data_IF_453797496336
#
_entry.id   IF_453797496336
#
_cell.length_a   1.000
_cell.length_b   1.000
_cell.length_c   1.000
_cell.angle_alpha   90.00
_cell.angle_beta   90.00
_cell.angle_gamma   90.00
#
_symmetry.space_group_name_H-M   'P 1'
#
loop_
_entity.id
_entity.type
_entity.pdbx_description
1 polymer ?
#
# COMPACT_ATOMS: atom_id res chain seq x y z
N UNK A 1 16.63 -1.28 7.62
CA UNK A 1 17.17 0.02 7.82
C UNK A 1 17.67 -0.18 9.11
N UNK A 2 18.89 0.70 9.38
CA UNK A 2 19.85 0.69 10.49
C UNK A 2 19.33 2.14 11.64
N UNK A 3 19.36 1.72 13.05
CA UNK A 3 18.73 2.51 13.75
C UNK A 3 20.55 3.30 13.88
N UNK A 4 20.64 4.34 15.22
CA UNK A 4 21.92 5.01 15.09
C UNK A 4 22.99 4.14 15.96
N UNK A 5 22.23 3.16 16.52
CA UNK A 5 23.32 2.15 16.96
C UNK A 5 24.34 0.99 16.04
N UNK A 6 23.07 0.92 14.52
CA UNK A 6 23.88 -0.18 13.45
C UNK A 6 22.37 -1.35 14.00
N UNK A 7 21.70 -1.25 14.26
CA UNK A 7 20.69 -2.29 14.71
C UNK A 7 19.46 -2.25 13.65
N UNK A 8 19.15 -3.84 13.34
CA UNK A 8 18.27 -3.48 12.19
C UNK A 8 17.16 -3.63 12.70
N UNK A 9 16.54 -2.26 12.10
CA UNK A 9 14.74 -2.17 12.77
C UNK A 9 14.34 -2.43 11.21
N UNK A 10 12.42 -2.51 11.81
CA UNK A 10 11.25 -2.42 10.39
C UNK A 10 11.39 -1.49 9.92
N UNK A 11 11.06 -2.17 8.64
CA UNK A 11 10.64 -1.25 7.54
C UNK A 11 8.72 -1.33 7.96
N UNK A 12 8.49 0.20 7.75
CA UNK A 12 6.53 0.32 7.69
C UNK A 12 6.43 0.71 6.28
N UNK A 13 7.44 1.95 5.97
CA UNK A 13 6.61 1.81 4.87
C UNK A 13 7.70 2.36 3.77
N UNK A 14 7.52 2.16 2.49
CA UNK A 14 8.67 2.86 1.65
C UNK A 14 7.84 3.31 0.13
N UNK A 15 9.17 4.34 -0.53
CA UNK A 15 8.71 5.17 -1.36
C UNK A 15 9.30 4.27 -2.76
N UNK A 16 9.19 4.25 -3.44
CA UNK A 16 9.86 3.48 -4.87
C UNK A 16 9.56 4.78 -5.90
N UNK A 17 10.35 5.59 -6.92
CA UNK A 17 10.80 5.54 -7.75
C UNK A 17 11.37 4.86 -9.12
N UNK A 18 10.27 4.63 -10.22
CA UNK A 18 10.69 3.35 -10.83
C UNK A 18 11.88 4.56 -11.78
N UNK A 19 11.89 5.31 -11.95
CA UNK A 19 12.87 5.86 -13.12
C UNK A 19 14.62 5.91 -13.41
N UNK A 20 14.44 6.03 -11.54
CA UNK A 20 16.44 6.37 -11.07
C UNK A 20 16.09 4.83 -10.15
N UNK A 21 15.07 4.22 -10.23
CA UNK A 21 15.07 2.94 -9.49
C UNK A 21 15.41 3.08 -7.72
N UNK A 22 14.85 4.08 -7.25
CA UNK A 22 15.62 4.78 -5.82
C UNK A 22 14.07 4.49 -5.08
N UNK A 23 14.97 3.57 -3.91
CA UNK A 23 14.05 2.95 -2.91
C UNK A 23 13.99 3.77 -1.34
N UNK A 24 13.37 4.43 -1.13
CA UNK A 24 12.94 5.50 0.47
C UNK A 24 12.52 4.70 1.44
N UNK A 25 13.26 4.13 2.60
CA UNK A 25 12.77 3.37 3.25
C UNK A 25 12.38 3.94 4.80
N UNK A 26 11.06 3.78 5.14
CA UNK A 26 10.40 4.73 6.84
C UNK A 26 10.42 3.36 7.53
N UNK A 27 10.52 4.03 8.51
CA UNK A 27 10.32 3.46 10.36
C UNK A 27 9.29 3.77 10.87
N UNK A 28 8.79 3.08 11.72
CA UNK A 28 7.44 3.41 12.75
C UNK A 28 7.06 4.94 13.14
N UNK A 29 8.33 5.78 13.39
CA UNK A 29 8.23 7.17 13.55
C UNK A 29 7.50 8.14 12.78
N UNK A 30 8.01 7.67 11.30
CA UNK A 30 7.27 8.37 10.42
C UNK A 30 5.74 8.79 10.07
N UNK A 31 5.55 7.55 10.99
CA UNK A 31 3.71 7.26 10.72
C UNK A 31 3.09 8.56 11.81
N UNK A 32 3.32 9.34 11.97
CA UNK A 32 2.75 10.25 13.18
C UNK A 32 1.20 10.70 12.99
N UNK A 33 0.73 10.92 13.95
CA UNK A 33 -0.72 10.86 13.66
C UNK A 33 -2.07 10.18 12.89
N UNK A 34 -1.68 9.64 11.70
CA UNK A 34 -2.23 9.35 10.77
C UNK A 34 -2.44 7.63 10.18
N UNK A 35 -1.08 7.19 11.25
CA UNK A 35 -1.02 5.63 10.90
C UNK A 35 -0.42 5.56 9.49
N UNK A 36 -0.50 6.54 8.44
CA UNK A 36 0.77 6.45 7.65
C UNK A 36 1.79 7.76 7.65
N UNK A 37 2.79 7.40 6.08
CA UNK A 37 3.81 8.03 6.18
C UNK A 37 3.32 9.49 5.79
N UNK A 38 3.50 10.73 6.81
CA UNK A 38 3.30 11.94 5.97
C UNK A 38 3.96 12.32 4.58
N UNK A 39 3.48 11.78 3.38
CA UNK A 39 3.92 11.93 2.10
C UNK A 39 3.30 13.42 1.40
N UNK A 40 4.66 14.28 1.00
CA UNK A 40 4.45 15.03 -0.18
C UNK A 40 3.77 14.35 -0.90
N UNK A 41 2.87 14.57 -2.16
CA UNK A 41 2.00 14.48 -3.43
C UNK A 41 3.60 14.42 -4.68
N UNK A 42 4.02 13.11 -4.88
CA UNK A 42 4.80 12.95 -6.11
C UNK A 42 4.23 12.13 -7.20
N UNK A 43 4.06 12.70 -8.46
CA UNK A 43 3.19 10.91 -9.24
C UNK A 43 4.21 10.67 -9.60
N UNK A 44 5.84 10.71 -9.67
CA UNK A 44 6.96 9.77 -9.63
C UNK A 44 7.02 8.50 -8.59
N UNK A 45 6.96 8.80 -8.10
CA UNK A 45 6.71 7.77 -6.71
C UNK A 45 5.48 6.85 -6.44
N UNK A 46 5.96 5.24 -6.39
CA UNK A 46 4.55 4.52 -5.60
C UNK A 46 4.83 4.34 -4.38
N UNK A 47 4.17 4.92 -3.31
CA UNK A 47 3.87 4.45 -1.68
C UNK A 47 3.12 3.27 -1.36
N UNK A 48 4.36 2.81 -0.67
CA UNK A 48 3.86 1.32 -0.05
C UNK A 48 3.61 1.54 1.01
N UNK A 49 3.19 1.13 1.83
CA UNK A 49 2.76 1.07 3.20
C UNK A 49 2.44 -0.40 3.94
N UNK A 50 2.92 -0.67 5.09
CA UNK A 50 2.87 -2.74 6.07
C UNK A 50 1.58 -1.92 7.13
N UNK A 51 0.35 -2.45 6.70
CA UNK A 51 -0.82 -2.45 7.87
C UNK A 51 -0.78 -3.79 8.34
N UNK A 52 -0.42 -3.41 9.97
CA UNK A 52 -0.88 -4.72 10.56
C UNK A 52 -2.21 -5.16 10.50
N UNK A 53 -2.84 -5.97 9.87
CA UNK A 53 -4.25 -6.18 9.84
C UNK A 53 -4.52 -7.35 10.38
N UNK A 54 -5.18 -8.02 11.18
CA UNK A 54 -6.16 -9.23 11.92
C UNK A 54 -6.96 -9.70 10.26
N UNK A 55 -6.86 -10.68 9.89
CA UNK A 55 -8.12 -11.14 8.62
C UNK A 55 -8.66 -12.23 8.93
N UNK A 56 -9.45 -12.74 8.49
CA UNK A 56 -10.11 -14.53 8.97
C UNK A 56 -9.39 -15.44 7.63
N UNK A 57 -8.95 -14.53 6.69
CA UNK A 57 -8.18 -15.64 5.60
C UNK A 57 -7.00 -14.81 5.70
N UNK A 58 -6.02 -16.26 5.54
CA UNK A 58 -4.32 -16.70 5.34
C UNK A 58 -3.65 -14.96 3.90
N UNK A 59 -3.48 -13.74 4.93
CA UNK A 59 -2.98 -12.92 4.01
C UNK A 59 -1.61 -12.59 4.79
N UNK A 60 -0.47 -12.72 4.26
CA UNK A 60 0.98 -12.71 4.62
C UNK A 60 1.14 -11.32 5.21
N UNK A 61 1.61 -11.39 6.46
CA UNK A 61 1.57 -10.94 7.90
C UNK A 61 3.01 -9.68 7.34
N UNK A 62 3.49 -10.08 6.10
CA UNK A 62 4.56 -9.27 5.19
C UNK A 62 4.40 -8.16 4.11
N UNK A 63 2.67 -8.75 3.51
CA UNK A 63 2.12 -8.01 2.23
C UNK A 63 2.21 -6.54 2.36
N UNK A 64 2.89 -5.88 1.52
CA UNK A 64 2.64 -4.16 1.26
C UNK A 64 1.65 -4.06 0.59
N UNK A 65 1.27 -2.31 0.82
CA UNK A 65 -0.11 -2.44 0.39
C UNK A 65 0.35 -1.15 -0.52
N UNK A 66 0.07 -1.08 -1.70
CA UNK A 66 0.00 0.29 -2.58
C UNK A 66 -1.42 1.32 -2.34
N UNK A 67 -0.69 2.27 -1.67
CA UNK A 67 -1.42 3.53 -1.02
C UNK A 67 -1.25 4.65 -2.44
N UNK A 68 -2.31 4.91 -2.65
CA UNK A 68 -2.74 6.41 -3.43
C UNK A 68 -3.03 7.60 -2.77
N UNK A 69 -2.48 8.26 -1.75
CA UNK A 69 -2.80 9.48 -1.19
C UNK A 69 -3.55 10.52 -2.13
N UNK A 70 -4.89 11.17 -1.55
CA UNK A 70 -5.24 12.19 -2.09
C UNK A 70 -5.73 11.76 -3.72
N UNK A 71 -6.29 10.62 -3.32
CA UNK A 71 -7.13 10.06 -4.36
C UNK A 71 -8.42 9.43 -4.01
N UNK A 72 -9.34 9.27 -4.79
CA UNK A 72 -10.37 8.60 -4.46
C UNK A 72 -10.73 7.80 -5.42
N UNK A 73 -11.47 6.21 -5.77
CA UNK A 73 -12.14 5.71 -6.55
C UNK A 73 -13.93 5.98 -6.66
N UNK A 74 -13.96 5.55 -7.90
CA UNK A 74 -15.62 6.18 -8.01
C UNK A 74 -16.55 5.66 -8.67
N UNK A 75 -15.31 4.50 -8.87
CA UNK A 75 -16.53 3.30 -9.68
C UNK A 75 -16.30 1.80 -8.86
N UNK A 76 -17.42 0.73 -9.78
CA UNK A 76 -17.01 -0.50 -9.21
C UNK A 76 -17.56 -0.31 -7.48
N UNK A 77 -17.81 0.00 -7.17
CA UNK A 77 -18.17 0.44 -5.45
C UNK A 77 -19.38 -1.55 -5.30
N UNK A 78 -18.68 -1.75 -3.96
CA UNK A 78 -19.19 -2.93 -3.84
C UNK A 78 -20.12 -2.81 -2.10
N UNK A 79 -19.37 -1.95 -1.50
CA UNK A 79 -20.47 -1.55 -0.30
C UNK A 79 -19.23 -0.20 0.05
N UNK A 80 -20.11 -0.10 0.91
CA UNK A 80 -19.99 1.44 1.92
C UNK A 80 -19.64 1.40 3.26
N UNK A 81 -18.99 1.69 4.32
CA UNK A 81 -19.33 1.70 5.74
C UNK A 81 -18.92 3.03 6.31
N UNK A 82 -20.39 4.08 6.03
CA UNK A 82 -20.20 4.94 6.66
C UNK A 82 -20.10 4.87 8.51
N UNK A 83 -18.88 6.06 8.92
CA UNK A 83 -18.86 5.98 10.11
C UNK A 83 -16.86 5.52 10.48
N UNK A 84 -16.85 4.43 10.16
CA UNK A 84 -15.37 3.85 10.15
C UNK A 84 -13.94 4.46 10.19
N UNK A 85 -14.21 4.78 11.27
CA UNK A 85 -12.39 5.43 11.87
C UNK A 85 -11.23 4.73 12.02
N UNK A 86 -10.97 3.41 11.50
CA UNK A 86 -10.12 2.42 11.22
C UNK A 86 -9.30 2.57 9.89
N UNK A 87 -7.99 2.87 9.27
CA UNK A 87 -8.03 2.65 8.23
C UNK A 87 -7.47 0.51 7.76
N UNK A 88 -7.14 0.26 9.32
CA UNK A 88 -7.03 -1.41 9.37
C UNK A 88 -7.93 -2.11 9.33
N UNK A 89 -9.00 -1.43 9.38
CA UNK A 89 -10.71 -1.92 9.94
C UNK A 89 -11.00 -2.00 8.17
N UNK A 90 -11.11 -1.01 7.86
CA UNK A 90 -11.10 -1.01 6.41
C UNK A 90 -10.43 -1.87 5.51
N UNK A 91 -9.05 -1.91 5.34
CA UNK A 91 -8.59 -3.00 4.63
C UNK A 91 -8.83 -4.06 4.75
N UNK A 92 -9.60 -4.73 6.42
CA UNK A 92 -9.70 -5.87 6.72
C UNK A 92 -10.75 -6.49 5.83
N UNK A 93 -12.34 -5.17 6.38
CA UNK A 93 -12.70 -5.60 5.48
C UNK A 93 -13.06 -5.68 4.33
N UNK A 94 -12.05 -5.00 3.65
CA UNK A 94 -11.70 -5.86 2.06
C UNK A 94 -10.44 -6.96 1.62
N UNK A 95 -10.01 -7.71 2.75
CA UNK A 95 -9.57 -8.53 2.58
C UNK A 95 -10.48 -9.76 2.95
N UNK A 96 -11.66 -9.90 3.71
CA UNK A 96 -12.39 -10.45 4.19
C UNK A 96 -13.71 -10.51 2.98
N UNK A 97 -13.62 -9.76 1.89
CA UNK A 97 -14.94 -9.69 0.96
C UNK A 97 -13.85 -9.91 -0.35
N UNK A 98 -14.52 -11.25 -0.73
CA UNK A 98 -13.68 -11.80 -1.96
C UNK A 98 -13.52 -10.99 -3.28
N UNK A 99 -14.90 -10.44 -3.52
CA UNK A 99 -14.40 -9.51 -4.50
C UNK A 99 -13.89 -8.13 -4.48
N UNK A 100 -13.30 -7.48 -2.71
CA UNK A 100 -12.86 -6.56 -3.26
C UNK A 100 -11.07 -6.49 -3.26
N UNK A 101 -11.03 -5.41 -4.42
CA UNK A 101 -9.25 -5.18 -4.89
C UNK A 101 -8.62 -3.87 -4.75
N UNK A 102 -9.87 -3.37 -4.24
CA UNK A 102 -8.95 -1.80 -3.29
C UNK A 102 -10.32 -1.15 -2.61
N UNK A 103 -9.88 -0.24 -1.79
CA UNK A 103 -10.86 0.42 -0.73
C UNK A 103 -10.52 2.10 -0.74
N UNK A 104 -11.40 2.88 -0.65
CA UNK A 104 -11.27 4.26 -0.59
C UNK A 104 -11.43 4.65 0.60
N UNK A 105 -10.55 5.01 1.48
CA UNK A 105 -10.55 5.82 2.86
C UNK A 105 -9.99 7.33 3.41
N UNK A 106 -11.16 7.43 4.23
CA UNK A 106 -11.10 9.28 5.04
C UNK A 106 -11.67 8.43 6.71
N UNK A 107 -11.03 9.60 6.98
CA UNK A 107 -11.51 9.15 8.75
C UNK A 107 -13.20 8.96 8.54
N UNK A 108 -13.78 8.34 9.02
CA UNK A 108 -15.63 8.44 9.40
C UNK A 108 -15.83 7.65 8.10
N UNK A 109 -15.31 7.06 6.97
CA UNK A 109 -15.66 6.33 5.62
C UNK A 109 -15.15 5.26 5.11
N UNK A 110 -15.16 4.24 5.03
CA UNK A 110 -14.85 3.35 3.82
C UNK A 110 -15.61 2.64 2.93
N UNK A 111 -15.05 2.93 1.68
CA UNK A 111 -15.59 2.11 0.71
C UNK A 111 -15.01 1.14 -0.26
N UNK A 112 -15.41 0.02 -0.32
CA UNK A 112 -14.80 -1.44 -0.64
C UNK A 112 -15.11 -0.96 -2.47
N UNK A 113 -14.05 -1.63 -3.11
CA UNK A 113 -14.21 -1.48 -5.00
C UNK A 113 -13.89 -2.55 -5.12
N UNK A 114 -14.45 -3.49 -6.19
CA UNK A 114 -14.23 -4.09 -7.03
C UNK A 114 -13.38 -4.42 -8.40
N UNK A 115 -12.51 -3.46 -8.46
CA UNK A 115 -11.73 -2.95 -9.15
C UNK A 115 -10.37 -2.66 -8.96
N UNK A 116 -9.22 -2.44 -9.44
CA UNK A 116 -7.89 -2.08 -9.18
C UNK A 116 -7.61 -1.02 -9.57
N UNK A 117 -7.21 0.30 -9.20
CA UNK A 117 -6.06 1.11 -9.91
C UNK A 117 -4.97 0.41 -11.22
N UNK A 118 -4.32 -0.45 -10.29
CA UNK A 118 -3.28 -1.20 -10.97
C UNK A 118 -3.39 -1.81 -12.13
N UNK A 119 -5.36 -1.93 -12.56
CA UNK A 119 -5.60 -2.72 -13.77
C UNK A 119 -6.17 -1.59 -14.95
N UNK A 120 -6.86 -0.26 -14.29
CA UNK A 120 -7.19 0.89 -14.49
C UNK A 120 -6.61 2.21 -13.81
N UNK A 121 -5.80 2.98 -14.14
CA UNK A 121 -5.48 4.05 -13.76
C UNK A 121 -6.59 5.25 -13.98
N UNK A 122 -7.27 5.05 -14.89
CA UNK A 122 -8.75 5.95 -15.15
C UNK A 122 -9.70 5.79 -14.00
N UNK A 123 -9.40 5.00 -12.92
CA UNK A 123 -10.54 5.04 -12.12
C UNK A 123 -10.06 5.74 -10.46
N UNK A 124 -8.87 5.97 -10.63
CA UNK A 124 -8.52 7.47 -9.81
C UNK A 124 -8.88 8.20 -10.18
N UNK A 125 -9.49 9.37 -9.12
CA UNK A 125 -9.75 11.18 -9.14
C UNK A 125 -8.87 11.33 -8.21
N UNK A 126 -9.22 12.55 -8.50
CA UNK A 126 -8.23 13.72 -7.24
C UNK A 126 -9.68 13.31 -5.85
N UNK A 127 -9.14 13.08 -4.46
CA UNK A 127 -9.23 13.10 -3.64
C UNK A 127 -9.65 14.34 -2.22
N UNK A 128 -9.68 14.35 -1.45
CA UNK A 128 -9.31 15.37 -0.24
C UNK A 128 -7.94 14.97 0.15
N UNK A 129 -7.46 16.28 0.63
CA UNK A 129 -5.86 16.01 1.81
C UNK A 129 -6.28 15.19 2.53
N UNK A 130 -7.04 14.10 2.95
CA UNK A 130 -7.16 13.04 3.68
C UNK A 130 -7.85 11.55 3.34
N UNK A 131 -8.55 11.69 2.05
CA UNK A 131 -8.66 10.40 1.15
C UNK A 131 -7.51 9.82 0.56
N UNK A 132 -7.56 8.54 0.96
CA UNK A 132 -6.50 7.59 0.40
C UNK A 132 -7.33 6.61 -0.61
N UNK A 133 -6.11 5.76 -1.68
CA UNK A 133 -7.07 4.76 -2.20
C UNK A 133 -6.12 3.20 -1.44
N UNK A 134 -6.08 2.35 -1.47
CA UNK A 134 -5.45 1.34 -0.51
C UNK A 134 -5.80 0.06 -1.43
N UNK A 135 -4.85 -0.48 -2.72
CA UNK A 135 -5.16 -1.94 -2.88
C UNK A 135 -5.45 -2.74 -2.24
N UNK A 136 -6.09 -4.36 -2.33
CA UNK A 136 -5.68 -5.32 -1.61
C UNK A 136 -4.65 -5.61 -1.67
N UNK A 137 -3.39 -5.35 -1.02
CA UNK A 137 -2.60 -6.37 -1.18
C UNK A 137 -2.49 -7.81 -0.83
N UNK A 138 -3.40 -8.51 -0.42
CA UNK A 138 -3.52 -9.85 0.04
C UNK A 138 -3.98 -10.77 -1.50
N UNK A 139 -4.62 -9.86 -2.55
CA UNK A 139 -4.96 -10.17 -3.62
C UNK A 139 -3.94 -9.92 -5.09
N UNK A 140 -2.82 -9.03 -4.14
CA UNK A 140 -1.31 -9.18 -5.77
C UNK A 140 -0.61 -10.51 -5.26
N UNK A 141 -1.04 -10.93 -6.70
CA UNK A 141 0.20 -11.92 -6.87
C UNK A 141 1.19 -11.83 -7.07
N UNK A 142 2.54 -12.01 -7.58
CA UNK A 142 3.71 -11.98 -7.76
C UNK A 142 3.43 -12.02 -9.41
N UNK A 143 2.30 -11.92 -9.95
CA UNK A 143 2.32 -11.33 -11.51
C UNK A 143 1.33 -10.02 -12.04
N UNK A 144 1.18 -9.99 -10.38
CA UNK A 144 0.47 -8.12 -10.31
C UNK A 144 1.49 -7.60 -10.24
N UNK A 145 2.35 -7.32 -8.72
CA UNK A 145 3.34 -6.28 -8.88
C UNK A 145 4.21 -6.28 -10.27
N UNK A 146 4.71 -6.71 -11.15
CA UNK A 146 5.08 -6.81 -12.19
C UNK A 146 4.04 -5.97 -13.11
N UNK A 147 2.70 -6.16 -13.52
CA UNK A 147 2.02 -5.59 -13.67
C UNK A 147 1.41 -3.99 -13.76
N UNK A 148 1.89 -3.81 -12.01
CA UNK A 148 1.68 -2.94 -11.34
C UNK A 148 2.67 -1.69 -11.57
N UNK A 149 3.58 -2.58 -12.28
CA UNK A 149 5.08 -1.59 -12.26
C UNK A 149 4.95 -1.55 -13.62
N UNK A 150 4.54 -2.32 -14.76
CA UNK A 150 4.48 -2.36 -15.99
C UNK A 150 3.81 -1.44 -16.94
N UNK A 151 2.86 -1.27 -16.44
CA UNK A 151 1.44 -0.42 -16.80
C UNK A 151 2.00 0.84 -16.40
N UNK A 152 3.13 1.29 -15.42
CA UNK A 152 3.41 2.58 -15.66
C UNK A 152 4.84 2.48 -15.64
N UNK A 153 5.23 1.83 -16.93
CA UNK A 153 6.75 1.42 -17.34
C UNK A 153 6.77 1.00 -18.59
N UNK A 154 5.64 1.79 -19.33
CA UNK A 154 5.58 1.61 -20.99
C UNK A 154 7.12 1.80 -21.64
N UNK A 155 7.95 2.74 -20.58
CA UNK A 155 9.43 1.69 -20.93
C UNK A 155 10.47 1.05 -19.83
N UNK A 156 10.72 0.12 -19.95
CA UNK A 156 12.32 -0.19 -19.52
C UNK A 156 12.45 -1.42 -19.48
N UNK A 157 12.85 -2.16 -20.26
CA UNK A 157 13.49 -3.65 -20.40
C UNK A 157 14.13 -4.04 -19.10
N UNK A 158 14.29 -5.21 -18.87
CA UNK A 158 15.42 -5.64 -17.44
C UNK A 158 14.62 -5.76 -15.70
N UNK A 159 14.20 -6.86 -15.65
CA UNK A 159 13.47 -6.77 -14.07
C UNK A 159 14.38 -7.73 -13.07
N UNK A 160 15.41 -7.08 -12.29
CA UNK A 160 16.60 -7.73 -11.50
C UNK A 160 16.77 -7.52 -10.24
N UNK A 161 16.00 -5.99 -10.13
CA UNK A 161 16.49 -5.20 -8.61
C UNK A 161 15.21 -4.70 -7.65
N UNK A 162 14.61 -5.42 -7.97
CA UNK A 162 12.76 -5.52 -7.04
C UNK A 162 13.60 -5.77 -5.76
N UNK A 163 14.04 -6.46 -5.67
CA UNK A 163 14.55 -7.23 -4.43
C UNK A 163 14.94 -6.30 -3.41
N UNK A 164 15.48 -5.21 -3.60
CA UNK A 164 15.32 -4.04 -2.58
C UNK A 164 14.53 -3.26 -1.76
N UNK A 165 13.12 -3.16 -2.59
CA UNK A 165 11.95 -2.59 -1.95
C UNK A 165 10.77 -4.16 -1.43
N UNK A 166 11.39 -5.31 -1.86
CA UNK A 166 10.62 -6.19 -1.80
C UNK A 166 10.67 -6.36 0.27
N UNK A 167 9.51 -5.95 0.65
CA UNK A 167 9.86 -6.40 2.15
C UNK A 167 10.23 -7.94 2.44
N UNK A 168 10.59 -8.90 1.82
CA UNK A 168 10.76 -10.30 1.85
C UNK A 168 12.40 -10.48 2.08
N UNK A 169 13.47 -9.46 1.85
CA UNK A 169 14.59 -9.82 2.52
C UNK A 169 14.43 -10.91 3.46
N UNK A 170 15.10 -11.69 3.65
CA UNK A 170 15.32 -12.41 5.38
C UNK A 170 16.32 -11.28 6.30
N UNK A 171 17.01 -11.06 6.08
CA UNK A 171 18.03 -10.10 6.42
C UNK A 171 17.40 -8.77 7.32
N UNK A 172 16.05 -8.22 6.90
CA UNK A 172 15.02 -7.35 6.85
C UNK A 172 13.98 -7.41 7.83
N UNK A 173 13.84 -8.71 8.47
CA UNK A 173 12.21 -9.45 8.72
C UNK A 173 12.50 -8.80 10.24
N UNK A 174 11.97 -7.77 11.01
CA UNK A 174 11.16 -7.89 11.99
C UNK A 174 9.94 -7.47 11.49
N UNK A 175 9.16 -8.75 12.09
CA UNK A 175 7.60 -8.45 11.93
C UNK A 175 7.40 -7.15 12.77
N UNK A 176 6.58 -6.44 12.26
CA UNK A 176 6.53 -4.84 12.67
C UNK A 176 5.20 -5.50 13.82
N UNK A 177 4.15 -6.38 13.39
CA UNK A 177 3.41 -5.84 13.33
C UNK A 177 3.13 -7.16 15.15
N UNK A 178 4.66 -7.92 15.52
CA UNK A 178 4.39 -8.49 16.91
C UNK A 178 5.18 -7.87 17.34
N UNK A 179 4.55 -6.74 18.33
CA UNK A 179 5.35 -6.11 19.40
C UNK A 179 4.39 -6.26 20.80
#
# INVERSE_FOLDING_TARGET
LQNAKGETVPCYSANYEPVQEKCYLYGKRSRSDRHTAHLAVDSNYIFADKFCVETKKDCSAETPYIVYPFKQMHKKIITSYPGMNSVVACVAACIDSKKCKAVTYKIGLCILHGASPATDSGLLVDGSEQTMVIENGCQLTASTLPALLSNMLESLDNTTDMNACLFSTPEILVNPCTA
#
